data_IF_963078214572
#
_entry.id   IF_963078214572
#
_cell.length_a   1.000
_cell.length_b   1.000
_cell.length_c   1.000
_cell.angle_alpha   90.00
_cell.angle_beta   90.00
_cell.angle_gamma   90.00
#
_symmetry.space_group_name_H-M   'P 1'
#
loop_
_entity.id
_entity.type
_entity.pdbx_description
1 polymer ?
#
# COMPACT_ATOMS: atom_id res chain seq x y z
N UNK A 1 9.74 6.36 10.34
CA UNK A 1 8.51 5.90 9.91
C UNK A 1 7.31 7.03 9.85
N UNK A 2 7.39 8.43 10.86
CA UNK A 2 7.22 9.44 10.59
C UNK A 2 7.16 10.47 9.13
N UNK A 3 8.62 10.63 9.46
CA UNK A 3 8.53 11.38 8.22
C UNK A 3 8.45 10.92 7.11
N UNK A 4 9.08 9.46 6.68
CA UNK A 4 8.18 9.02 5.34
C UNK A 4 6.47 9.22 5.26
N UNK A 5 6.16 8.44 6.44
CA UNK A 5 4.46 8.80 5.74
C UNK A 5 3.72 9.91 6.06
N UNK A 6 4.76 11.14 6.47
CA UNK A 6 4.44 13.02 6.17
C UNK A 6 4.68 13.12 5.15
N UNK A 7 5.56 12.38 4.55
CA UNK A 7 5.96 13.58 2.95
C UNK A 7 4.91 12.32 2.34
N UNK A 8 5.10 11.63 2.25
CA UNK A 8 4.19 10.79 1.39
C UNK A 8 2.15 11.50 1.55
N UNK A 9 1.78 11.77 3.02
CA UNK A 9 0.67 11.81 2.93
C UNK A 9 0.16 13.20 2.39
N UNK A 10 1.59 14.52 2.64
CA UNK A 10 1.97 15.64 2.10
C UNK A 10 1.47 15.48 0.73
N UNK A 11 2.50 15.05 0.06
CA UNK A 11 1.99 14.52 -1.61
C UNK A 11 0.85 14.07 -1.96
N UNK A 12 0.36 13.23 -1.45
CA UNK A 12 -1.25 12.96 -1.31
C UNK A 12 -2.20 14.00 -1.55
N UNK A 13 -2.30 14.61 -0.31
CA UNK A 13 -3.35 15.94 -0.58
C UNK A 13 -2.71 16.42 -1.51
N UNK A 14 -1.22 17.13 -1.92
CA UNK A 14 -1.21 17.89 -2.88
C UNK A 14 -1.70 17.44 -4.35
N UNK A 15 -1.32 16.36 -5.10
CA UNK A 15 -2.33 15.45 -5.68
C UNK A 15 -3.61 15.56 -5.56
N UNK A 16 -4.44 15.14 -4.56
CA UNK A 16 -6.18 14.99 -4.71
C UNK A 16 -6.37 16.57 -4.72
N UNK A 17 -5.47 17.35 -4.34
CA UNK A 17 -5.67 18.86 -4.64
C UNK A 17 -5.64 19.53 -6.41
N UNK A 18 -4.44 18.83 -6.82
CA UNK A 18 -4.30 19.27 -7.70
C UNK A 18 -5.49 18.84 -8.64
N UNK A 19 -6.26 17.38 -8.35
CA UNK A 19 -7.39 16.57 -9.08
C UNK A 19 -8.36 17.42 -9.29
N UNK A 20 -8.42 17.88 -8.49
CA UNK A 20 -9.61 19.06 -8.03
C UNK A 20 -9.89 20.22 -8.80
N UNK A 21 -8.37 20.87 -8.57
CA UNK A 21 -8.75 21.97 -9.94
C UNK A 21 -8.28 21.79 -11.27
N UNK A 22 -7.57 19.84 -11.55
CA UNK A 22 -7.81 19.88 -13.03
C UNK A 22 -9.13 19.60 -13.45
N UNK A 23 -10.50 19.13 -13.04
CA UNK A 23 -11.82 18.69 -12.92
C UNK A 23 -12.52 20.19 -13.25
N UNK A 24 -11.90 21.19 -12.78
CA UNK A 24 -12.10 22.57 -13.12
C UNK A 24 -11.97 23.47 -14.46
N UNK A 25 -10.93 22.55 -15.05
CA UNK A 25 -10.47 22.82 -16.53
C UNK A 25 -11.33 23.34 -17.24
N UNK A 26 -11.55 24.57 -17.95
CA UNK A 26 -12.64 25.24 -18.94
C UNK A 26 -13.92 25.95 -18.06
N UNK A 27 -13.90 25.74 -16.86
CA UNK A 27 -14.74 26.57 -16.11
C UNK A 27 -14.65 27.97 -16.04
N UNK A 28 -13.50 28.26 -16.38
CA UNK A 28 -13.24 29.89 -15.90
C UNK A 28 -13.36 30.93 -17.00
N UNK A 29 -13.83 30.79 -18.53
CA UNK A 29 -13.76 31.34 -19.53
C UNK A 29 -12.12 31.26 -20.14
N UNK A 30 -11.08 30.97 -19.95
CA UNK A 30 -10.26 30.76 -20.39
C UNK A 30 -9.78 30.25 -21.64
N UNK A 31 -8.51 30.35 -22.47
CA UNK A 31 -8.21 29.15 -23.25
C UNK A 31 -8.02 28.12 -22.90
N UNK A 32 -8.69 26.95 -23.24
CA UNK A 32 -8.49 25.64 -22.21
C UNK A 32 -7.41 24.93 -22.27
N UNK A 33 -6.52 25.39 -23.96
CA UNK A 33 -4.97 24.84 -24.52
C UNK A 33 -4.46 25.39 -23.25
N UNK A 34 -4.07 26.51 -22.83
CA UNK A 34 -3.10 27.32 -22.13
C UNK A 34 -3.55 26.91 -20.66
N UNK A 35 -5.14 26.84 -20.27
CA UNK A 35 -4.86 26.48 -18.69
C UNK A 35 -4.72 24.43 -18.71
N UNK A 36 -4.90 23.62 -19.75
CA UNK A 36 -4.10 22.66 -19.38
C UNK A 36 -2.63 22.37 -19.63
N UNK A 37 -1.86 23.00 -20.18
CA UNK A 37 -0.84 23.01 -20.52
C UNK A 37 0.04 23.65 -18.99
N UNK A 38 -0.54 24.54 -18.59
CA UNK A 38 -0.34 24.98 -17.07
C UNK A 38 -0.32 23.75 -15.98
N UNK A 39 -1.71 23.13 -16.26
CA UNK A 39 -1.76 21.84 -15.11
C UNK A 39 -0.34 20.62 -16.23
N UNK A 40 -0.50 21.18 -17.03
CA UNK A 40 1.15 19.49 -17.46
C UNK A 40 1.95 19.80 -16.99
N UNK A 41 2.18 21.42 -16.96
CA UNK A 41 3.54 21.48 -16.41
C UNK A 41 3.52 21.35 -14.79
N UNK A 42 2.87 21.85 -13.89
CA UNK A 42 2.35 21.40 -12.56
C UNK A 42 2.39 19.92 -12.29
N UNK A 43 2.02 19.11 -13.26
CA UNK A 43 1.93 17.72 -13.05
C UNK A 43 3.33 17.00 -13.38
N UNK A 44 4.41 17.46 -13.94
CA UNK A 44 5.70 17.69 -14.39
C UNK A 44 6.27 17.73 -13.18
N UNK A 45 6.16 18.92 -12.32
CA UNK A 45 6.73 19.50 -10.82
C UNK A 45 6.78 18.09 -9.98
N UNK A 46 5.00 18.16 -10.19
CA UNK A 46 4.42 16.79 -9.38
C UNK A 46 5.34 15.50 -8.86
N UNK A 47 5.57 15.32 -10.17
CA UNK A 47 6.05 13.73 -10.60
C UNK A 47 7.45 13.57 -10.53
N UNK A 48 8.01 14.89 -10.51
CA UNK A 48 9.83 15.05 -9.93
C UNK A 48 9.74 14.63 -8.59
N UNK A 49 9.17 15.88 -8.26
CA UNK A 49 8.76 15.39 -6.13
C UNK A 49 8.57 13.55 -6.25
N UNK A 50 7.52 13.45 -6.66
CA UNK A 50 7.23 11.73 -6.24
C UNK A 50 8.48 11.46 -6.82
N UNK A 51 9.22 11.69 -7.61
CA UNK A 51 10.50 10.62 -8.34
C UNK A 51 11.36 10.83 -7.20
N UNK A 52 11.36 11.74 -6.84
CA UNK A 52 12.81 12.13 -5.75
C UNK A 52 12.28 11.61 -4.21
N UNK A 53 11.29 11.58 -3.75
CA UNK A 53 10.67 10.81 -2.80
C UNK A 53 11.11 9.24 -2.80
N UNK A 54 10.82 8.85 -4.15
CA UNK A 54 10.41 7.63 -4.25
C UNK A 54 12.00 6.91 -4.14
N UNK A 55 13.22 8.09 -4.61
CA UNK A 55 14.31 7.84 -4.71
C UNK A 55 15.12 7.89 -3.55
N UNK A 56 14.42 8.72 -2.63
CA UNK A 56 15.27 8.82 -1.41
C UNK A 56 14.56 7.78 -0.22
N UNK A 57 13.50 7.45 -0.30
CA UNK A 57 13.07 6.67 0.39
C UNK A 57 12.98 5.05 0.07
N UNK A 58 13.39 4.47 -1.31
CA UNK A 58 12.94 3.00 -1.93
C UNK A 58 13.42 2.01 -0.81
N UNK A 59 14.50 2.94 -0.64
CA UNK A 59 15.27 1.18 0.30
C UNK A 59 14.99 1.49 1.89
N UNK A 60 14.89 2.64 2.26
CA UNK A 60 14.11 2.72 3.64
C UNK A 60 12.16 1.83 3.31
N UNK A 61 11.67 1.79 2.19
CA UNK A 61 10.40 1.19 2.48
C UNK A 61 10.73 -0.54 2.68
N UNK A 62 11.84 -0.45 1.58
CA UNK A 62 11.75 -2.15 1.37
C UNK A 62 12.45 -2.65 2.63
N UNK A 63 13.41 -2.12 3.92
CA UNK A 63 13.83 -2.55 5.21
C UNK A 63 12.96 -2.49 5.81
N UNK A 64 11.75 -1.46 6.24
CA UNK A 64 10.98 -1.21 6.82
C UNK A 64 9.75 -2.13 6.65
N UNK A 65 9.26 -2.47 5.48
CA UNK A 65 8.49 -3.53 5.26
C UNK A 65 9.01 -5.08 5.30
N UNK A 66 10.37 -5.31 4.88
CA UNK A 66 10.81 -6.55 5.06
C UNK A 66 11.15 -7.05 6.99
N UNK A 67 11.57 -5.84 7.43
CA UNK A 67 11.48 -6.16 8.96
C UNK A 67 10.25 -6.36 9.65
N UNK A 68 9.24 -5.56 9.19
CA UNK A 68 8.12 -5.19 9.99
C UNK A 68 7.09 -6.85 9.65
N UNK A 69 7.30 -7.47 8.89
CA UNK A 69 6.87 -8.52 8.12
C UNK A 69 6.90 -9.57 9.06
N UNK A 70 7.93 -9.74 9.47
CA UNK A 70 8.74 -11.19 10.62
C UNK A 70 8.08 -10.84 11.90
N UNK A 71 8.09 -9.59 11.92
CA UNK A 71 7.95 -8.57 13.55
C UNK A 71 6.85 -8.60 13.89
N UNK A 72 6.00 -8.76 12.90
CA UNK A 72 3.95 -9.11 13.09
C UNK A 72 3.81 -10.37 13.12
N UNK A 73 4.84 -11.23 12.59
CA UNK A 73 4.53 -12.73 12.60
C UNK A 73 4.80 -13.13 13.94
N UNK A 74 5.97 -12.56 14.55
CA UNK A 74 6.35 -13.38 16.13
C UNK A 74 5.31 -12.74 17.16
N UNK A 75 4.56 -11.27 16.95
CA UNK A 75 4.03 -10.33 17.55
C UNK A 75 2.64 -11.84 17.58
N UNK A 76 2.44 -12.01 16.47
CA UNK A 76 0.76 -12.54 16.36
C UNK A 76 1.20 -13.89 17.11
N UNK A 77 2.37 -14.78 16.78
CA UNK A 77 2.55 -15.77 17.50
C UNK A 77 2.71 -15.76 18.44
N UNK A 78 3.39 -15.23 19.45
CA UNK A 78 3.48 -14.93 20.65
C UNK A 78 2.23 -14.58 21.32
N UNK A 79 1.58 -13.50 20.89
CA UNK A 79 -0.78 -13.64 21.11
C UNK A 79 -1.47 -14.61 20.70
N UNK A 80 -0.74 -15.30 20.02
CA UNK A 80 -1.73 -16.92 19.91
C UNK A 80 -1.03 -17.80 21.10
N UNK A 81 -0.02 -17.69 21.74
CA UNK A 81 0.47 -18.71 22.73
C UNK A 81 0.08 -18.45 23.68
N UNK A 82 0.25 -17.20 24.10
CA UNK A 82 -0.47 -16.15 25.34
C UNK A 82 -1.67 -16.68 25.62
N UNK A 83 -2.60 -16.71 24.47
CA UNK A 83 -3.81 -16.84 25.03
C UNK A 83 -4.55 -18.29 25.19
N UNK A 84 -3.46 -19.14 24.72
CA UNK A 84 -3.22 -20.65 25.28
C UNK A 84 -3.13 -20.71 26.17
N UNK A 85 -2.35 -19.96 27.01
CA UNK A 85 -1.92 -20.55 27.93
C UNK A 85 -2.92 -19.56 29.22
N UNK A 86 -2.77 -18.39 28.78
CA UNK A 86 -3.61 -17.32 30.02
C UNK A 86 -3.94 -15.90 29.38
N UNK A 87 -5.49 -15.96 29.22
CA UNK A 87 -6.71 -14.19 28.61
C UNK A 87 -5.86 -12.97 29.29
N UNK A 88 -4.96 -13.21 30.73
CA UNK A 88 -4.63 -12.23 30.87
C UNK A 88 -3.35 -11.80 30.32
N UNK A 89 -2.54 -12.84 30.00
CA UNK A 89 -1.18 -12.86 29.46
C UNK A 89 -1.58 -12.17 28.24
N UNK A 90 -2.12 -13.07 27.32
CA UNK A 90 -3.04 -12.10 26.11
C UNK A 90 -2.78 -11.03 26.14
N UNK A 91 -3.53 -10.42 26.87
CA UNK A 91 -4.01 -8.96 26.65
C UNK A 91 -2.69 -8.19 27.14
N UNK A 92 -1.83 -8.59 27.93
CA UNK A 92 -0.80 -7.41 27.79
C UNK A 92 0.00 -7.42 26.52
N UNK A 93 -0.72 -8.21 25.27
CA UNK A 93 0.49 -8.47 24.28
C UNK A 93 0.01 -7.60 23.04
N UNK A 94 -1.50 -7.25 23.35
CA UNK A 94 -2.67 -6.96 22.42
C UNK A 94 -1.98 -5.59 21.84
N UNK A 95 -0.92 -4.84 22.65
CA UNK A 95 -0.71 -3.43 22.32
C UNK A 95 -0.04 -3.49 21.48
N UNK A 96 1.60 -4.41 21.72
CA UNK A 96 2.42 -5.05 20.62
C UNK A 96 1.74 -5.28 18.99
N UNK A 97 0.99 -6.29 19.31
CA UNK A 97 0.18 -6.76 18.12
C UNK A 97 -0.54 -5.53 17.10
N UNK A 98 -1.22 -4.55 18.11
CA UNK A 98 -1.97 -3.42 17.55
C UNK A 98 -1.12 -2.82 16.69
N UNK A 99 0.16 -2.25 17.25
CA UNK A 99 1.38 -1.40 17.06
C UNK A 99 1.92 -2.08 15.73
N UNK A 100 2.28 -3.14 15.61
CA UNK A 100 2.71 -3.92 14.24
C UNK A 100 1.93 -3.81 13.05
N UNK A 101 0.50 -4.06 13.51
CA UNK A 101 -0.47 -3.89 12.45
C UNK A 101 -0.65 -2.46 11.70
N UNK A 102 -0.64 -1.81 13.00
CA UNK A 102 -1.35 -0.33 12.46
C UNK A 102 0.11 0.31 11.44
N UNK A 103 1.16 0.04 11.71
CA UNK A 103 2.51 -0.08 11.63
C UNK A 103 2.54 -0.63 10.00
N UNK A 104 2.19 -1.94 9.55
CA UNK A 104 2.61 -2.42 8.78
C UNK A 104 1.37 -1.86 7.30
N UNK A 105 -0.42 -1.59 7.69
CA UNK A 105 -0.92 -1.23 7.23
C UNK A 105 -0.73 0.62 6.86
N UNK A 106 0.09 1.33 7.63
CA UNK A 106 0.49 2.80 7.61
C UNK A 106 1.89 2.89 6.06
N UNK A 107 2.33 1.57 6.32
CA UNK A 107 3.92 1.66 5.25
C UNK A 107 3.47 0.91 3.61
N UNK A 108 1.97 0.88 3.79
CA UNK A 108 1.43 -0.12 2.57
C UNK A 108 0.44 0.44 2.26
N UNK A 109 -0.41 1.24 3.09
CA UNK A 109 -1.69 1.90 2.30
C UNK A 109 -1.56 3.59 2.29
N UNK A 110 -0.56 4.29 2.43
CA UNK A 110 -0.37 5.89 2.35
C UNK A 110 0.18 5.57 1.24
N UNK A 111 1.33 4.94 0.32
CA UNK A 111 1.81 5.43 -0.76
C UNK A 111 0.61 4.72 -1.74
N UNK A 112 -0.06 3.07 -1.36
CA UNK A 112 -1.10 2.68 -2.16
C UNK A 112 -2.41 4.01 -2.82
N UNK A 113 -2.41 4.56 -1.20
CA UNK A 113 -3.14 5.78 -1.41
C UNK A 113 -2.65 6.89 -2.49
N UNK A 114 -1.73 7.39 -2.50
CA UNK A 114 -0.42 8.37 -3.49
C UNK A 114 -0.76 7.65 -4.93
N UNK A 115 -0.55 7.09 -5.33
CA UNK A 115 -0.64 5.85 -6.70
C UNK A 115 -1.72 6.23 -7.18
N UNK A 116 -2.85 5.39 -6.10
CA UNK A 116 -3.98 5.72 -6.64
C UNK A 116 -4.94 7.25 -6.58
N UNK A 117 -3.93 8.20 -6.30
CA UNK A 117 -4.49 9.11 -6.83
C UNK A 117 -3.84 9.77 -8.10
N UNK A 118 -2.53 9.14 -8.44
CA UNK A 118 -2.06 9.84 -9.44
C UNK A 118 -2.47 9.14 -10.85
N UNK A 119 -3.53 7.78 -10.50
CA UNK A 119 -3.67 6.99 -11.45
C UNK A 119 -5.36 8.07 -11.84
N UNK A 120 -5.68 8.62 -11.05
CA UNK A 120 -7.33 9.26 -11.02
C UNK A 120 -7.05 10.36 -12.10
N UNK A 121 -5.59 10.88 -12.61
CA UNK A 121 -6.00 12.21 -13.13
C UNK A 121 -6.20 11.83 -14.67
N UNK A 122 -5.72 10.79 -15.05
CA UNK A 122 -6.00 10.62 -16.49
C UNK A 122 -7.65 10.73 -16.74
N UNK A 123 -8.27 9.84 -15.71
CA UNK A 123 -10.09 9.55 -15.52
C UNK A 123 -10.21 11.01 -15.52
N UNK A 124 -10.05 11.82 -14.89
CA UNK A 124 -10.44 12.82 -14.79
C UNK A 124 -10.33 13.57 -16.42
N UNK A 125 -9.16 13.77 -17.15
CA UNK A 125 -8.93 14.46 -18.20
C UNK A 125 -9.75 13.52 -19.41
N UNK A 126 -10.16 12.55 -19.34
CA UNK A 126 -11.35 11.58 -20.09
C UNK A 126 -12.39 12.05 -20.23
N UNK A 127 -12.67 12.48 -18.56
CA UNK A 127 -13.86 12.90 -18.51
C UNK A 127 -14.49 14.47 -18.60
N UNK A 128 -14.04 15.06 -18.68
CA UNK A 128 -13.93 16.49 -19.35
C UNK A 128 -13.86 16.91 -20.72
N UNK A 129 -15.73 16.54 -21.05
CA UNK A 129 -15.97 16.91 -21.98
C UNK A 129 -15.58 18.53 -22.38
N UNK A 130 -15.32 19.54 -21.90
CA UNK A 130 -14.56 20.60 -22.67
C UNK A 130 -13.04 20.55 -22.95
N UNK A 131 -12.60 19.44 -22.80
CA UNK A 131 -11.54 19.62 -23.30
C UNK A 131 -11.27 18.76 -24.19
N UNK A 132 -12.68 17.69 -25.08
CA UNK A 132 -12.61 17.02 -26.24
C UNK A 132 -13.69 17.73 -27.12
N UNK A 133 -14.45 18.69 -26.54
CA UNK A 133 -15.40 20.04 -27.44
C UNK A 133 -16.16 21.30 -26.91
N UNK A 134 -15.68 22.05 -27.84
CA UNK A 134 -15.06 21.91 -29.58
C UNK A 134 -13.69 21.23 -29.90
N UNK A 135 -13.31 20.89 -30.59
CA UNK A 135 -12.62 20.08 -31.13
C UNK A 135 -11.62 21.25 -31.64
N UNK A 136 -10.06 21.06 -30.70
CA UNK A 136 -8.95 21.97 -31.08
C UNK A 136 -7.81 21.32 -30.90
N UNK A 137 -6.95 21.61 -32.46
CA UNK A 137 -5.91 20.77 -32.52
C UNK A 137 -4.65 20.74 -31.64
N UNK A 138 -4.65 21.93 -30.80
CA UNK A 138 -3.75 22.55 -29.66
C UNK A 138 -4.10 21.79 -28.77
N UNK A 139 -5.48 22.21 -28.16
CA UNK A 139 -6.00 21.34 -26.85
C UNK A 139 -5.78 19.69 -26.52
N UNK A 140 -6.12 19.29 -28.12
CA UNK A 140 -6.02 17.85 -28.01
C UNK A 140 -4.67 17.16 -28.42
N UNK A 141 -3.83 18.13 -28.54
CA UNK A 141 -2.47 17.55 -28.40
C UNK A 141 -1.88 17.75 -27.37
N UNK A 142 -1.89 18.70 -26.73
CA UNK A 142 -1.52 18.69 -25.21
C UNK A 142 -1.99 17.96 -24.19
N UNK A 143 -3.58 17.21 -24.32
CA UNK A 143 -4.33 16.16 -23.46
C UNK A 143 -3.78 15.09 -23.79
N UNK A 144 -3.46 14.65 -25.11
CA UNK A 144 -2.66 13.27 -25.51
C UNK A 144 -1.56 13.38 -24.79
N UNK A 145 -0.33 14.73 -24.81
CA UNK A 145 0.94 14.39 -24.31
C UNK A 145 1.00 14.32 -22.37
N UNK A 146 -0.06 14.88 -22.33
CA UNK A 146 -0.43 14.74 -20.98
C UNK A 146 -0.67 13.47 -20.96
N UNK A 147 -1.91 12.87 -21.14
CA UNK A 147 -2.06 11.43 -20.79
C UNK A 147 -0.74 10.20 -20.68
N UNK A 148 -0.02 10.71 -21.58
CA UNK A 148 0.76 9.88 -21.76
C UNK A 148 2.09 10.04 -20.64
N UNK A 149 2.07 11.65 -20.00
CA UNK A 149 2.94 11.43 -19.42
C UNK A 149 2.19 10.73 -17.52
N UNK A 150 1.25 10.63 -17.78
CA UNK A 150 0.43 10.54 -16.93
C UNK A 150 0.24 8.96 -16.53
N UNK A 151 0.42 8.21 -18.16
CA UNK A 151 0.34 6.68 -17.80
C UNK A 151 1.88 6.53 -17.54
N UNK A 152 2.51 6.83 -17.51
CA UNK A 152 4.24 6.26 -17.23
C UNK A 152 4.21 5.03 -16.22
N UNK A 153 4.85 4.07 -16.02
CA UNK A 153 4.05 3.22 -15.53
C UNK A 153 5.20 3.15 -13.85
N UNK A 154 5.85 4.11 -13.81
CA UNK A 154 6.53 4.28 -12.80
C UNK A 154 6.50 5.06 -11.34
N UNK A 155 5.11 6.06 -12.02
CA UNK A 155 4.84 6.64 -11.33
C UNK A 155 4.42 6.55 -9.54
N UNK A 156 5.02 6.25 -8.85
CA UNK A 156 4.17 5.86 -7.22
C UNK A 156 5.69 5.64 -6.60
N UNK A 157 5.56 5.27 -5.44
CA UNK A 157 6.41 4.86 -3.84
C UNK A 157 6.61 3.37 -4.49
N UNK A 158 8.58 3.00 -4.81
CA UNK A 158 8.72 1.52 -4.81
C UNK A 158 9.26 1.11 -4.24
N UNK A 159 9.01 -0.07 -3.86
CA UNK A 159 9.73 -0.72 -3.45
C UNK A 159 11.08 -1.51 -3.69
N UNK A 160 12.40 -0.78 -3.14
CA UNK A 160 13.41 -0.64 -3.93
C UNK A 160 13.54 -0.88 -5.12
N UNK A 161 12.84 -0.25 -6.09
CA UNK A 161 12.32 0.03 -7.74
C UNK A 161 12.47 -0.84 -8.46
N UNK A 162 11.64 -2.68 -7.31
CA UNK A 162 11.28 -3.48 -7.90
C UNK A 162 9.18 -3.74 -8.35
N UNK A 163 8.79 -2.99 -7.68
CA UNK A 163 7.40 -2.81 -7.52
C UNK A 163 6.93 -1.23 -6.88
N UNK A 164 5.72 -0.87 -7.09
CA UNK A 164 5.08 -0.12 -7.05
C UNK A 164 4.12 -0.41 -5.79
N UNK A 165 4.59 0.14 -4.58
CA UNK A 165 3.35 -0.48 -3.43
C UNK A 165 1.86 -0.08 -3.81
N UNK A 166 1.35 -0.58 -4.18
CA UNK A 166 0.05 -0.97 -4.83
C UNK A 166 -0.68 -1.62 -3.77
N UNK A 167 -2.31 -1.20 -3.77
CA UNK A 167 -3.62 -2.49 -3.49
C UNK A 167 -3.12 -3.51 -3.34
N UNK A 168 -2.75 -4.20 -4.16
CA UNK A 168 -2.84 -5.61 -4.47
C UNK A 168 -1.54 -6.11 -3.86
N UNK A 169 -0.34 -5.28 -3.54
CA UNK A 169 1.10 -5.68 -2.46
C UNK A 169 0.48 -5.67 -0.97
N UNK A 170 -0.34 -4.60 -0.38
CA UNK A 170 -0.75 -4.65 0.64
C UNK A 170 -1.59 -6.00 0.95
N UNK A 171 -2.39 -6.34 -0.13
CA UNK A 171 -3.63 -7.69 0.08
C UNK A 171 -2.13 -8.86 0.10
N UNK A 172 -1.23 -8.80 -0.73
CA UNK A 172 -0.42 -10.27 -0.91
C UNK A 172 0.09 -10.22 0.29
N UNK A 173 0.70 -9.10 1.34
CA UNK A 173 1.55 -8.42 2.30
C UNK A 173 0.43 -9.41 3.34
N UNK A 174 -0.58 -9.12 3.64
CA UNK A 174 -1.57 -9.50 4.31
C UNK A 174 -1.82 -10.82 3.99
N UNK A 175 -2.24 -11.51 3.30
CA UNK A 175 -2.46 -12.83 3.14
C UNK A 175 -1.00 -13.88 3.98
N UNK A 176 0.36 -13.27 3.10
CA UNK A 176 1.39 -14.15 3.16
C UNK A 176 1.55 -14.03 4.76
N UNK A 177 1.18 -12.96 5.64
CA UNK A 177 1.63 -12.75 7.07
C UNK A 177 0.51 -14.28 7.50
N UNK A 178 -0.84 -14.15 7.58
CA UNK A 178 -1.79 -14.90 7.80
C UNK A 178 -1.49 -16.29 7.26
N UNK A 179 -0.79 -16.72 6.29
CA UNK A 179 -0.41 -17.96 5.76
C UNK A 179 0.15 -18.72 6.16
N UNK A 180 1.45 -17.78 6.47
CA UNK A 180 2.49 -18.23 7.26
C UNK A 180 2.48 -18.20 8.94
N UNK A 181 1.24 -17.40 9.51
CA UNK A 181 0.95 -17.81 11.06
C UNK A 181 0.14 -18.95 11.14
N UNK A 182 -0.58 -19.47 10.04
CA UNK A 182 -1.18 -20.64 10.13
C UNK A 182 -0.45 -21.87 10.11
N UNK A 183 0.26 -21.75 9.24
CA UNK A 183 1.64 -22.67 8.98
C UNK A 183 2.09 -22.75 10.38
N UNK A 184 2.63 -21.77 10.65
CA UNK A 184 3.91 -22.00 12.19
C UNK A 184 2.59 -22.85 13.43
N UNK A 185 1.37 -22.22 13.96
CA UNK A 185 0.13 -22.81 14.18
C UNK A 185 0.14 -24.41 14.24
N UNK A 186 -0.04 -24.43 12.67
CA UNK A 186 -0.29 -25.95 13.12
C UNK A 186 0.88 -26.83 12.80
N UNK A 187 2.26 -26.48 12.57
CA UNK A 187 3.28 -26.79 12.79
C UNK A 187 3.78 -27.18 14.53
N UNK A 188 3.59 -26.07 15.10
CA UNK A 188 3.35 -26.39 16.46
C UNK A 188 2.05 -27.19 16.62
N UNK A 189 1.10 -27.64 16.81
CA UNK A 189 0.15 -28.26 17.19
C UNK A 189 0.32 -29.53 16.83
N UNK A 190 1.17 -29.98 15.52
CA UNK A 190 1.21 -31.18 15.58
C UNK A 190 2.68 -31.48 15.89
N UNK A 191 3.50 -30.90 16.40
CA UNK A 191 4.71 -31.62 17.36
C UNK A 191 4.24 -31.69 18.95
N UNK A 192 2.80 -31.30 19.48
CA UNK A 192 1.98 -31.56 20.78
C UNK A 192 0.97 -32.59 20.98
N UNK A 193 0.90 -32.79 19.01
CA UNK A 193 -0.61 -33.91 19.65
C UNK A 193 0.67 -35.47 19.75
N UNK A 194 1.88 -35.58 19.80
CA UNK A 194 2.40 -36.69 19.32
C UNK A 194 3.14 -37.38 21.10
N UNK A 195 2.68 -36.82 21.78
CA UNK A 195 3.75 -37.24 23.66
C UNK A 195 2.47 -37.40 24.24
N UNK A 196 1.12 -37.92 23.39
CA UNK A 196 -0.15 -38.09 24.20
C UNK A 196 -0.45 -39.55 24.06
N UNK A 197 0.12 -40.28 22.96
CA UNK A 197 -0.31 -41.54 22.24
C UNK A 197 0.17 -42.54 23.62
N UNK A 198 -0.71 -42.71 24.70
CA UNK A 198 -0.63 -44.27 25.41
C UNK A 198 -0.69 -45.41 24.81
N UNK A 199 0.16 -46.51 24.64
CA UNK A 199 0.13 -47.50 23.82
C UNK A 199 -1.25 -48.28 24.61
N UNK A 200 -2.09 -48.98 23.27
CA UNK A 200 -3.79 -49.65 23.96
C UNK A 200 -2.81 -50.94 24.87
N UNK A 201 -3.42 -50.52 26.50
CA UNK A 201 -3.32 -52.41 27.09
C UNK A 201 -3.96 -53.23 26.60
N UNK A 202 -2.64 -53.69 25.93
CA UNK A 202 -3.70 -55.06 25.50
C UNK A 202 -3.89 -56.00 26.90
N UNK A 203 -5.09 -56.05 27.07
CA UNK A 203 -5.47 -57.48 28.06
C UNK A 203 -5.58 -58.55 27.45
N UNK A 204 -4.40 -59.37 27.59
CA UNK A 204 -3.82 -60.49 26.79
C UNK A 204 -3.45 -61.43 27.81
N UNK A 205 -3.56 -61.96 28.40
CA UNK A 205 -2.97 -63.20 30.11
C UNK A 205 -2.75 -62.99 30.81
N UNK A 206 -3.28 -63.54 32.19
CA UNK A 206 -3.66 -65.22 32.42
C UNK A 206 -4.89 -65.45 33.37
N UNK A 207 -5.27 -66.06 33.53
CA UNK A 207 -5.86 -67.13 34.60
C UNK A 207 -6.33 -66.26 35.93
#
# INVERSE_FOLDING_TARGET
>A
MSHYSMYTIMIYFESEYFNRQLATVGKNGRETGEELLEFYLKHCQLADVIYQLDRTFKVYTFAMIGSNIPTTIFSLLAFCFNLRVSWYSALFTVPSVVICIITLIGLTAVPAKLHSSITKIEKILYANKRIWSPYCEKTYQIAQVFITHVNQTDLGVSVWGFAVVSKPLILTTVSLTVTYLSFLLQMNSSFVSNDGALPPINNTLLL
#
